data_IF_045266679175
#
_entry.id   IF_045266679175
#
_cell.length_a   1.000
_cell.length_b   1.000
_cell.length_c   1.000
_cell.angle_alpha   90.00
_cell.angle_beta   90.00
_cell.angle_gamma   90.00
#
_symmetry.space_group_name_H-M   'P 1'
#
loop_
_entity.id
_entity.type
_entity.pdbx_description
1 polymer ?
#
# COMPACT_ATOMS: atom_id res chain seq x y z
N UNK A 1 -4.17 -6.32 -15.11
CA UNK A 1 -4.24 -8.11 -14.74
C UNK A 1 -3.08 -8.88 -15.89
N UNK A 2 -3.42 -8.20 -17.17
CA UNK A 2 -2.36 -8.91 -18.31
C UNK A 2 -1.17 -8.08 -17.92
N UNK A 3 -0.90 -6.74 -17.64
CA UNK A 3 0.47 -6.16 -17.61
C UNK A 3 1.28 -6.26 -16.19
N UNK A 4 0.12 -6.95 -14.96
CA UNK A 4 1.00 -7.22 -14.00
C UNK A 4 1.61 -8.64 -14.17
N UNK A 5 0.95 -9.04 -14.70
CA UNK A 5 1.15 -10.90 -15.23
C UNK A 5 2.42 -10.82 -16.00
N UNK A 6 2.86 -10.23 -17.12
CA UNK A 6 4.02 -9.60 -17.51
C UNK A 6 5.30 -9.33 -16.79
N UNK A 7 4.82 -8.04 -16.00
CA UNK A 7 6.26 -8.14 -14.62
C UNK A 7 6.39 -8.99 -14.24
N UNK A 8 5.44 -9.91 -13.41
CA UNK A 8 5.70 -11.71 -13.07
C UNK A 8 6.58 -12.35 -13.61
N UNK A 9 6.34 -12.45 -15.05
CA UNK A 9 7.12 -13.06 -16.08
C UNK A 9 8.59 -12.54 -16.55
N UNK A 10 8.61 -10.80 -16.39
CA UNK A 10 9.62 -10.14 -16.74
C UNK A 10 10.90 -10.15 -15.68
N UNK A 11 10.42 -10.87 -14.41
CA UNK A 11 11.14 -10.83 -13.10
C UNK A 11 11.37 -12.19 -12.30
N UNK A 12 11.01 -13.32 -13.30
CA UNK A 12 11.01 -14.65 -13.38
C UNK A 12 12.26 -15.11 -12.16
N UNK A 13 12.43 -15.35 -11.15
CA UNK A 13 13.24 -15.72 -10.23
C UNK A 13 13.63 -14.81 -9.07
N UNK A 14 12.48 -13.68 -9.22
CA UNK A 14 13.13 -12.49 -8.43
C UNK A 14 12.16 -13.18 -7.06
N UNK A 15 12.37 -13.06 -5.86
CA UNK A 15 11.48 -12.73 -4.94
C UNK A 15 10.79 -11.66 -4.60
N UNK A 16 9.44 -11.83 -4.96
CA UNK A 16 8.17 -10.44 -5.13
C UNK A 16 7.99 -10.50 -3.44
N UNK A 17 7.61 -9.39 -3.15
CA UNK A 17 6.41 -9.56 -2.49
C UNK A 17 5.52 -8.10 -2.54
N UNK A 18 4.18 -7.64 -2.47
CA UNK A 18 2.65 -7.22 -2.46
C UNK A 18 2.40 -6.68 -1.33
N UNK A 19 2.80 -5.37 -0.72
CA UNK A 19 2.54 -4.96 0.47
C UNK A 19 1.51 -3.75 -0.07
N UNK A 20 0.03 -3.95 1.00
CA UNK A 20 -0.88 -3.62 0.61
C UNK A 20 -1.04 -2.63 2.43
N UNK A 21 -0.93 -0.87 2.08
CA UNK A 21 -0.61 -0.44 2.82
C UNK A 21 -2.26 0.51 3.25
N UNK A 22 -2.76 0.25 4.81
CA UNK A 22 -4.04 0.73 4.89
C UNK A 22 -5.21 0.32 4.29
N UNK A 23 -6.48 0.44 4.28
CA UNK A 23 -7.66 -0.17 3.95
C UNK A 23 -7.81 -0.28 2.53
N UNK A 24 -7.61 0.64 2.09
CA UNK A 24 -7.53 0.45 0.24
C UNK A 24 -6.71 -0.60 -0.35
N UNK A 25 -5.19 -0.33 0.26
CA UNK A 25 -4.27 -1.56 0.11
C UNK A 25 -4.49 -2.89 0.60
N UNK A 26 -5.14 -2.92 1.87
CA UNK A 26 -5.46 -4.24 2.42
C UNK A 26 -6.92 -4.75 1.69
N UNK A 27 -7.68 -4.08 1.04
CA UNK A 27 -8.61 -4.81 0.52
C UNK A 27 -8.20 -5.03 -1.37
N UNK A 28 -6.70 -4.15 -1.73
CA UNK A 28 -6.69 -4.91 -2.60
C UNK A 28 -5.76 -6.49 -2.63
N UNK A 29 -4.92 -6.34 -1.92
CA UNK A 29 -4.31 -7.48 -1.41
C UNK A 29 -5.36 -8.82 -1.16
N UNK A 30 -6.22 -8.77 0.05
CA UNK A 30 -7.26 -9.88 -0.32
C UNK A 30 -8.13 -10.24 -1.29
N UNK A 31 -8.21 -9.34 -2.49
CA UNK A 31 -9.09 -9.26 -3.90
C UNK A 31 -7.68 -10.42 -4.38
N UNK A 32 -6.80 -9.65 -4.22
CA UNK A 32 -5.17 -10.23 -5.22
C UNK A 32 -5.70 -11.80 -4.63
N UNK A 33 -5.38 -12.10 -3.56
CA UNK A 33 -5.43 -13.63 -2.92
C UNK A 33 -6.48 -14.12 -3.42
N UNK A 34 -7.80 -13.92 -3.08
CA UNK A 34 -8.75 -14.66 -3.65
C UNK A 34 -9.25 -14.51 -4.85
N UNK A 35 -8.19 -14.21 -6.01
CA UNK A 35 -8.12 -14.21 -7.47
C UNK A 35 -7.17 -15.16 -7.69
N UNK A 36 -6.05 -15.91 -6.50
CA UNK A 36 -5.39 -17.09 -6.77
C UNK A 36 -4.32 -16.37 -7.56
N UNK A 37 -3.59 -15.21 -7.46
CA UNK A 37 -2.62 -14.47 -8.36
C UNK A 37 -1.12 -15.21 -7.39
N UNK A 38 -0.66 -16.31 -8.17
CA UNK A 38 0.59 -16.87 -7.51
C UNK A 38 1.84 -15.67 -8.18
N UNK A 39 3.43 -16.28 -7.65
CA UNK A 39 4.52 -15.83 -7.88
C UNK A 39 4.93 -14.79 -6.83
N UNK A 40 4.38 -13.93 -6.35
CA UNK A 40 4.41 -13.09 -4.91
C UNK A 40 3.52 -13.22 -3.67
N UNK A 41 4.69 -13.16 -2.74
CA UNK A 41 4.23 -13.12 -1.43
C UNK A 41 3.26 -12.29 -0.70
N UNK A 42 2.45 -12.11 0.05
CA UNK A 42 1.21 -10.78 -0.07
C UNK A 42 1.83 -10.60 1.35
N UNK A 43 1.91 -9.39 1.75
CA UNK A 43 1.88 -8.27 3.27
C UNK A 43 0.90 -7.34 3.44
N UNK A 44 0.16 -7.08 4.43
CA UNK A 44 -0.65 -5.77 4.48
C UNK A 44 -0.21 -5.23 5.37
N UNK A 45 0.26 -3.60 5.52
CA UNK A 45 0.59 -2.52 7.18
C UNK A 45 -0.73 -1.76 7.06
N UNK A 46 -1.03 -2.00 8.52
CA UNK A 46 -2.32 -1.00 8.76
C UNK A 46 -2.00 -0.21 10.06
N UNK A 47 -2.80 0.58 10.38
CA UNK A 47 -3.01 1.44 11.78
C UNK A 47 -4.03 0.58 12.67
N UNK A 48 -5.09 0.02 11.59
CA UNK A 48 -6.39 -0.49 12.12
C UNK A 48 -6.27 -2.19 12.57
N UNK A 49 -6.23 -2.33 13.77
CA UNK A 49 -6.28 -3.49 14.04
C UNK A 49 -7.69 -4.56 13.51
N UNK A 50 -8.55 -4.03 13.16
CA UNK A 50 -9.87 -4.84 12.81
C UNK A 50 -9.47 -5.26 11.17
N UNK A 51 -9.03 -4.15 10.77
CA UNK A 51 -8.05 -3.86 9.32
C UNK A 51 -7.31 -5.86 9.16
N UNK A 52 -6.50 -5.70 9.72
CA UNK A 52 -5.48 -6.74 10.43
C UNK A 52 -6.24 -8.25 10.99
N UNK A 53 -6.98 -8.04 11.79
CA UNK A 53 -7.48 -9.13 11.39
C UNK A 53 -8.44 -9.73 10.76
N UNK A 54 -9.41 -9.05 10.12
CA UNK A 54 -10.00 -9.68 8.86
C UNK A 54 -9.30 -9.72 7.58
N UNK A 55 -8.47 -9.11 7.55
CA UNK A 55 -7.21 -9.80 6.32
C UNK A 55 -6.96 -11.30 6.08
N UNK A 56 -6.73 -11.50 4.75
CA UNK A 56 -6.67 -13.09 5.08
C UNK A 56 -5.00 -12.78 4.17
N UNK A 57 -4.51 -12.08 4.27
CA UNK A 57 -3.08 -12.09 4.01
C UNK A 57 -2.17 -12.62 4.50
N UNK A 58 -1.02 -13.46 4.47
CA UNK A 58 -0.20 -14.30 4.89
C UNK A 58 1.05 -13.72 6.11
N UNK A 59 0.68 -12.36 5.84
CA UNK A 59 1.76 -11.71 6.59
C UNK A 59 1.25 -10.15 7.05
N UNK A 60 1.41 -9.78 7.89
CA UNK A 60 0.39 -8.51 8.65
C UNK A 60 1.06 -7.91 9.60
N UNK A 61 1.35 -6.70 9.22
CA UNK A 61 1.70 -5.76 10.41
C UNK A 61 0.70 -4.55 10.62
N UNK A 62 0.00 -4.76 11.77
CA UNK A 62 -0.18 -3.50 12.86
C UNK A 62 1.18 -2.40 12.91
N UNK A 63 0.66 -1.25 12.41
CA UNK A 63 1.73 -0.09 12.78
C UNK A 63 1.02 1.09 13.74
N UNK A 64 1.97 1.56 14.56
CA UNK A 64 1.35 2.76 15.20
C UNK A 64 0.91 1.93 16.29
N UNK A 65 0.81 1.02 17.11
CA UNK A 65 0.19 0.09 18.01
C UNK A 65 0.40 1.52 19.52
N UNK A 66 1.58 2.51 20.09
CA UNK A 66 1.26 3.06 21.06
C UNK A 66 0.38 4.17 20.65
N UNK A 67 0.56 5.13 19.74
CA UNK A 67 0.34 5.74 18.87
C UNK A 67 -1.74 6.00 18.78
N UNK A 68 -1.90 5.00 18.31
CA UNK A 68 -3.06 4.59 17.78
C UNK A 68 -3.78 4.21 18.62
N UNK A 69 -3.28 3.24 19.45
CA UNK A 69 -3.87 1.56 20.24
C UNK A 69 -4.76 0.82 19.01
N UNK A 70 -4.43 0.78 17.85
CA UNK A 70 -4.97 -0.21 17.30
C UNK A 70 -6.37 0.52 16.53
N UNK A 71 -6.41 1.56 16.81
CA UNK A 71 -7.92 2.08 16.43
C UNK A 71 -7.98 3.14 14.73
N UNK A 72 -6.75 2.97 13.96
CA UNK A 72 -6.26 3.90 13.06
C UNK A 72 -6.02 4.85 13.34
N UNK A 73 -5.57 5.66 12.07
CA UNK A 73 -4.75 7.20 11.87
C UNK A 73 -6.28 8.37 11.48
N UNK A 74 -7.38 8.03 12.11
CA UNK A 74 -8.35 8.89 12.30
C UNK A 74 -8.94 9.45 10.74
N UNK A 75 -8.22 10.46 11.20
CA UNK A 75 -8.79 11.95 9.44
C UNK A 75 -7.15 12.35 9.31
N UNK A 76 -6.06 12.07 9.64
CA UNK A 76 -4.71 12.76 9.70
C UNK A 76 -3.58 11.39 8.88
N UNK A 77 -3.36 11.80 7.55
CA UNK A 77 -2.46 11.46 7.01
C UNK A 77 -1.01 11.26 8.10
N UNK A 78 -0.33 12.66 8.52
CA UNK A 78 0.53 12.63 9.22
C UNK A 78 0.26 11.49 10.53
N UNK A 79 -0.34 10.94 10.82
CA UNK A 79 -0.89 9.57 12.07
C UNK A 79 -0.22 8.57 11.42
N UNK A 80 -0.70 8.36 10.11
CA UNK A 80 -0.07 6.83 9.33
C UNK A 80 1.55 6.99 9.13
N UNK A 81 1.78 8.24 9.23
CA UNK A 81 3.38 8.53 8.55
C UNK A 81 4.23 7.85 10.43
N UNK A 82 3.65 8.89 11.01
CA UNK A 82 4.27 8.20 11.97
C UNK A 82 3.97 7.27 12.69
N UNK A 83 2.69 6.49 12.77
CA UNK A 83 2.58 4.74 13.04
C UNK A 83 3.63 4.07 12.03
N UNK A 84 4.02 4.38 10.92
CA UNK A 84 4.82 3.77 10.21
C UNK A 84 6.80 3.79 10.97
N UNK A 85 6.65 4.86 10.90
CA UNK A 85 8.28 5.69 11.86
C UNK A 85 8.15 5.00 12.91
N UNK A 86 7.19 4.77 13.65
CA UNK A 86 7.26 3.97 15.05
C UNK A 86 7.72 2.65 14.55
N UNK A 87 7.13 2.08 13.93
CA UNK A 87 7.46 0.70 13.60
C UNK A 87 8.07 0.47 12.17
N UNK A 88 9.39 1.17 12.45
CA UNK A 88 10.41 1.46 10.82
C UNK A 88 11.29 -0.13 11.02
N UNK A 89 11.71 -1.13 12.27
CA UNK A 89 11.67 -2.10 12.62
C UNK A 89 11.58 -3.06 12.23
N UNK A 90 10.12 -3.34 12.41
CA UNK A 90 8.80 -4.17 11.83
C UNK A 90 8.78 -4.49 10.30
N UNK A 91 8.89 -3.02 9.67
CA UNK A 91 8.58 -3.17 8.53
C UNK A 91 9.88 -3.49 7.51
N UNK A 92 11.21 -3.15 8.08
CA UNK A 92 12.80 -3.46 7.29
C UNK A 92 12.48 -5.28 7.54
N UNK A 93 11.92 -5.59 8.58
CA UNK A 93 12.18 -7.11 9.04
C UNK A 93 11.10 -7.89 7.66
N UNK A 94 9.98 -6.93 7.66
CA UNK A 94 9.07 -7.86 6.73
C UNK A 94 9.39 -7.82 5.18
N UNK A 95 10.27 -6.62 4.71
CA UNK A 95 10.97 -6.45 3.57
C UNK A 95 12.04 -7.41 3.26
N UNK A 96 12.59 -8.42 4.48
CA UNK A 96 13.89 -8.88 4.38
C UNK A 96 14.05 -10.28 3.07
N UNK A 97 14.89 -9.90 2.44
CA UNK A 97 15.02 -10.67 1.44
C UNK A 97 14.56 -10.84 -0.08
N UNK A 98 13.45 -9.75 -0.04
CA UNK A 98 13.03 -9.96 -1.61
C UNK A 98 14.00 -8.74 -2.33
N UNK A 99 13.43 -9.02 -3.54
CA UNK A 99 14.08 -7.98 -4.51
C UNK A 99 13.21 -7.16 -5.32
N UNK A 100 11.70 -7.44 -5.32
CA UNK A 100 11.03 -6.58 -5.72
C UNK A 100 9.60 -6.46 -5.08
N UNK A 101 9.49 -4.98 -4.36
CA UNK A 101 8.40 -4.59 -3.41
C UNK A 101 7.67 -4.13 -4.31
N UNK A 102 6.28 -4.16 -4.13
CA UNK A 102 5.12 -3.75 -4.79
C UNK A 102 4.18 -3.30 -3.57
N UNK A 103 4.40 -1.36 -3.38
CA UNK A 103 3.46 -1.01 -2.36
C UNK A 103 1.91 -0.55 -3.33
N UNK A 104 1.06 -1.11 -2.85
CA UNK A 104 -0.10 -1.33 -3.67
C UNK A 104 -1.50 -0.05 -2.09
N UNK A 105 -1.55 0.98 -2.62
CA UNK A 105 -2.19 2.11 -1.63
C UNK A 105 -3.83 2.77 -2.27
N UNK A 106 -5.00 2.88 -1.68
CA UNK A 106 -5.45 3.91 -2.03
C UNK A 106 -5.41 5.12 -1.52
N UNK A 107 -4.73 6.02 -2.48
CA UNK A 107 -4.27 7.63 -1.61
C UNK A 107 -5.59 8.29 -1.31
N UNK A 108 -5.67 9.37 -0.48
CA UNK A 108 -6.65 10.17 0.02
C UNK A 108 -7.51 9.82 1.23
N UNK A 109 -6.80 8.56 1.71
CA UNK A 109 -7.15 8.29 2.92
C UNK A 109 -6.04 8.57 4.13
N UNK A 110 -5.94 8.22 5.33
CA UNK A 110 -5.09 8.24 6.27
C UNK A 110 -4.17 7.93 6.61
N UNK A 111 -4.23 6.24 7.01
CA UNK A 111 -3.28 5.29 7.30
C UNK A 111 -2.13 5.03 6.07
N UNK A 112 -3.32 4.66 4.73
CA UNK A 112 -2.33 4.25 3.61
C UNK A 112 -1.39 5.67 2.96
N UNK A 113 -1.74 6.58 2.78
CA UNK A 113 -1.30 7.54 2.02
C UNK A 113 -0.19 8.19 3.13
N UNK A 114 -0.24 7.82 4.50
CA UNK A 114 1.38 8.66 5.48
C UNK A 114 1.98 6.95 5.43
N UNK A 115 1.33 5.82 5.11
CA UNK A 115 2.19 4.84 5.39
C UNK A 115 2.95 4.56 4.00
N UNK A 116 2.41 4.51 3.40
CA UNK A 116 3.09 3.65 1.97
C UNK A 116 4.25 4.69 1.46
N UNK A 117 4.47 5.89 1.67
CA UNK A 117 5.72 6.79 1.52
C UNK A 117 6.76 5.87 2.36
N UNK A 118 7.06 5.84 3.86
CA UNK A 118 7.68 5.20 4.95
C UNK A 118 8.19 4.10 4.12
N UNK A 119 7.13 3.30 4.03
CA UNK A 119 7.57 1.56 3.37
C UNK A 119 8.33 1.59 2.27
N UNK A 120 8.07 2.67 1.04
CA UNK A 120 8.85 2.68 0.27
C UNK A 120 9.78 3.22 0.24
N UNK A 121 10.29 3.98 1.38
CA UNK A 121 11.32 4.24 1.69
C UNK A 121 12.43 3.58 2.19
N UNK A 122 11.96 2.77 3.35
CA UNK A 122 12.71 1.54 4.17
C UNK A 122 13.16 0.34 2.59
N UNK A 123 11.97 0.33 1.42
CA UNK A 123 12.12 -0.56 0.92
C UNK A 123 13.31 -0.29 -0.48
N UNK A 124 13.52 0.93 -0.41
CA UNK A 124 14.43 1.74 -1.15
C UNK A 124 16.65 1.35 -0.87
N UNK A 125 16.05 2.31 0.65
CA UNK A 125 17.24 2.02 1.37
C UNK A 125 17.60 0.55 1.40
N UNK A 126 17.02 -0.65 1.41
CA UNK A 126 17.23 -1.65 1.38
C UNK A 126 17.68 -2.49 0.16
N UNK A 127 17.94 -1.47 -0.78
CA UNK A 127 18.26 -1.97 -2.10
C UNK A 127 17.24 -2.55 -3.02
N UNK A 128 16.24 -2.68 -2.95
CA UNK A 128 14.40 -3.55 -3.28
C UNK A 128 14.18 -2.74 -4.18
N UNK A 129 14.17 -3.00 -5.73
CA UNK A 129 13.45 -2.73 -6.94
C UNK A 129 12.04 -1.71 -6.21
N UNK A 130 11.92 -0.95 -5.87
CA UNK A 130 10.20 -0.63 -5.58
C UNK A 130 9.48 -0.20 -6.14
N UNK A 131 8.21 -0.91 -6.83
CA UNK A 131 7.19 -0.21 -7.77
C UNK A 131 5.57 0.31 -6.78
N UNK A 132 4.97 1.71 -6.65
CA UNK A 132 4.34 2.13 -6.22
C UNK A 132 3.05 1.69 -7.65
N UNK A 133 1.80 1.48 -6.71
CA UNK A 133 0.76 1.50 -7.46
C UNK A 133 -0.40 2.18 -6.48
N UNK A 134 -0.60 2.91 -7.02
CA UNK A 134 -1.77 3.56 -6.35
C UNK A 134 -3.25 4.32 -7.58
N UNK A 135 -3.92 4.22 -6.16
CA UNK A 135 -5.37 4.45 -6.80
C UNK A 135 -5.68 6.07 -6.28
N UNK A 136 -6.51 6.98 -6.62
CA UNK A 136 -6.71 8.39 -6.98
C UNK A 136 -8.63 7.91 -6.30
N UNK A 137 -8.55 8.86 -5.27
CA UNK A 137 -10.26 8.98 -5.28
C UNK A 137 -10.83 9.31 -5.99
N UNK A 138 -12.25 9.15 -6.15
CA UNK A 138 -13.37 9.31 -6.71
C UNK A 138 -13.56 11.35 -6.99
N UNK A 139 -13.70 11.56 -7.78
CA UNK A 139 -14.27 13.27 -7.55
C UNK A 139 -15.38 13.44 -6.71
N UNK A 140 -16.07 12.46 -6.90
CA UNK A 140 -17.73 12.56 -5.68
C UNK A 140 -17.01 12.13 -4.46
N UNK A 141 -15.68 11.63 -4.07
CA UNK A 141 -15.23 11.95 -2.28
C UNK A 141 -14.86 12.83 -2.03
N UNK A 142 -14.99 14.23 -2.53
CA UNK A 142 -14.65 15.62 -2.19
C UNK A 142 -12.84 16.24 -2.53
N UNK A 143 -12.94 17.31 -2.44
CA UNK A 143 -11.71 17.93 -2.96
C UNK A 143 -10.64 17.90 -1.67
N UNK A 144 -11.20 17.64 -0.62
CA UNK A 144 -10.15 17.45 0.44
C UNK A 144 -9.51 16.43 0.47
N UNK A 145 -10.22 15.11 0.20
CA UNK A 145 -9.62 13.66 0.09
C UNK A 145 -8.42 14.04 -1.56
N UNK A 146 -9.05 14.39 -2.19
CA UNK A 146 -8.14 14.59 -3.24
C UNK A 146 -7.03 15.12 -3.01
N UNK A 147 -6.87 16.49 -2.50
CA UNK A 147 -5.70 17.09 -2.02
C UNK A 147 -4.72 16.48 -1.32
N UNK A 148 -5.10 15.57 -0.12
CA UNK A 148 -4.65 14.41 0.55
C UNK A 148 -3.62 13.51 -0.36
N UNK A 149 -4.59 12.91 -1.21
CA UNK A 149 -4.18 12.06 -2.39
C UNK A 149 -2.74 12.48 -3.32
N UNK A 150 -3.43 13.70 -3.45
CA UNK A 150 -1.68 14.36 -4.57
C UNK A 150 -0.94 15.00 -3.43
N UNK A 151 -0.76 15.23 -2.14
CA UNK A 151 0.08 15.36 -1.44
C UNK A 151 1.06 13.99 -1.09
N UNK A 152 0.53 12.94 -1.10
CA UNK A 152 0.18 11.53 -0.24
C UNK A 152 1.72 10.82 -1.83
N UNK A 153 0.63 11.26 -2.82
CA UNK A 153 1.52 10.80 -4.34
C UNK A 153 2.64 11.21 -4.63
N UNK A 154 2.70 12.62 -4.19
CA UNK A 154 4.23 13.69 -4.46
C UNK A 154 4.97 12.89 -3.35
N UNK A 155 4.63 12.96 -2.22
CA UNK A 155 5.86 12.13 -1.43
C UNK A 155 6.38 11.07 -1.29
N UNK A 156 5.31 9.86 -1.67
CA UNK A 156 5.61 8.77 -2.06
C UNK A 156 6.41 8.36 -3.78
N UNK A 157 6.39 9.52 -4.66
CA UNK A 157 6.94 9.47 -5.63
C UNK A 157 8.41 9.86 -5.76
N UNK A 158 8.95 10.18 -4.35
CA UNK A 158 10.24 10.77 -3.97
C UNK A 158 10.66 9.46 -4.03
N UNK A 159 10.46 8.05 -3.07
CA UNK A 159 10.86 6.61 -2.59
C UNK A 159 10.48 5.79 -3.45
N UNK A 160 10.28 6.06 -4.68
CA UNK A 160 9.91 4.67 -5.33
C UNK A 160 10.40 4.45 -6.86
N UNK A 161 10.50 3.50 -7.77
CA UNK A 161 11.59 3.44 -8.64
C UNK A 161 10.57 3.83 -10.32
N UNK A 162 9.48 3.69 -9.44
CA UNK A 162 8.07 3.81 -10.63
C UNK A 162 6.80 3.73 -9.95
N UNK A 163 6.04 4.43 -10.36
CA UNK A 163 4.73 4.75 -9.87
C UNK A 163 3.41 4.68 -10.71
N UNK A 164 3.22 3.89 -10.95
CA UNK A 164 1.46 2.94 -11.53
C UNK A 164 0.44 3.92 -10.89
N UNK A 165 0.06 5.11 -11.63
CA UNK A 165 -1.11 5.99 -10.79
C UNK A 165 -2.78 5.59 -12.09
N UNK A 166 -3.80 5.03 -10.88
CA UNK A 166 -4.64 4.85 -11.46
C UNK A 166 -5.95 5.62 -11.00
N UNK A 167 -6.52 6.30 -11.78
CA UNK A 167 -7.73 7.06 -11.14
C UNK A 167 -8.84 6.49 -11.26
N UNK A 168 -9.40 6.51 -9.79
CA UNK A 168 -10.80 5.85 -10.30
C UNK A 168 -12.05 6.05 -10.49
N UNK A 169 -12.02 7.73 -11.07
CA UNK A 169 -12.81 8.13 -12.11
C UNK A 169 -12.73 7.54 -13.58
N UNK A 170 -12.09 6.94 -13.27
CA UNK A 170 -11.76 5.68 -15.11
C UNK A 170 -12.87 4.43 -14.86
N UNK A 171 -13.16 4.23 -13.64
CA UNK A 171 -13.79 2.80 -13.26
C UNK A 171 -15.25 3.44 -13.35
N UNK A 172 -15.53 4.37 -13.30
CA UNK A 172 -17.66 4.73 -13.38
C UNK A 172 -18.13 4.40 -14.41
N UNK A 173 -17.44 3.93 -15.87
CA UNK A 173 -17.71 3.67 -16.58
C UNK A 173 -18.30 1.95 -16.68
N UNK A 174 -18.29 1.21 -15.64
CA UNK A 174 -17.67 0.14 -15.79
C UNK A 174 -18.36 -0.63 -14.08
N UNK A 175 -19.09 0.22 -13.81
CA UNK A 175 -20.03 -0.03 -12.37
C UNK A 175 -21.60 0.90 -12.42
N UNK A 176 -22.31 -0.72 -12.71
CA UNK A 176 -23.75 -0.74 -13.78
C UNK A 176 -24.28 -0.51 -12.07
N UNK A 177 -24.91 0.35 -11.81
CA UNK A 177 -25.79 0.99 -10.79
C UNK A 177 -26.79 -0.02 -10.60
#
# INVERSE_FOLDING_TARGET
MENFNEILEAYKGAKMLVVGAGGGGSNAINYMISQNVKGVDFAIVNTDIQAIQESIAPKKLQIGIKLTRGLGAGANPEIGRKAAEESIEDIEAMLEGYDLVFVAVGLGGCSGTGSAPVVAEVARRKGILTVAVVTLPFGFEGRSRMKKAMEGKRELTEHVDTIITIPNDRLTGHVQA
#
